data_IF_951391551747
#
_entry.id   IF_951391551747
#
_cell.length_a   1.000
_cell.length_b   1.000
_cell.length_c   1.000
_cell.angle_alpha   90.00
_cell.angle_beta   90.00
_cell.angle_gamma   90.00
#
_symmetry.space_group_name_H-M   'P 1'
#
loop_
_entity.id
_entity.type
_entity.pdbx_description
1 polymer ?
#
# COMPACT_ATOMS: atom_id res chain seq x y z
N UNK A 1 -3.48 13.20 -17.82
CA UNK A 1 -2.20 12.28 -17.34
C UNK A 1 -2.07 11.87 -15.98
N UNK A 2 -1.77 10.70 -15.95
CA UNK A 2 -1.94 10.19 -14.65
C UNK A 2 -1.20 10.90 -13.79
N UNK A 3 -1.15 11.15 -12.42
CA UNK A 3 -0.33 10.86 -11.12
C UNK A 3 0.85 9.53 -10.78
N UNK A 4 -0.27 8.68 -10.72
CA UNK A 4 0.14 7.39 -9.81
C UNK A 4 -0.91 6.38 -10.91
N UNK A 5 0.23 5.73 -11.04
CA UNK A 5 -0.43 3.76 -11.67
C UNK A 5 0.01 2.77 -10.19
N UNK A 6 -0.93 2.14 -9.50
CA UNK A 6 -0.66 1.52 -8.48
C UNK A 6 -0.95 0.11 -9.19
N UNK A 7 0.03 -1.04 -9.45
CA UNK A 7 -0.24 -2.57 -9.47
C UNK A 7 -0.08 -3.80 -8.48
N UNK A 8 -1.47 -4.14 -8.02
CA UNK A 8 -0.99 -5.05 -7.14
C UNK A 8 -2.32 -6.16 -7.26
N UNK A 9 -2.25 -6.99 -6.28
CA UNK A 9 -3.33 -7.98 -5.88
C UNK A 9 -4.34 -7.20 -5.21
N UNK A 10 -5.95 -7.69 -5.81
CA UNK A 10 -6.81 -6.83 -5.11
C UNK A 10 -7.86 -8.88 -4.61
N UNK A 11 -8.23 -8.63 -3.18
CA UNK A 11 -8.61 -9.29 -2.40
C UNK A 11 -10.42 -9.27 -2.22
N UNK A 12 -11.13 -10.28 -2.00
CA UNK A 12 -12.12 -10.09 -0.84
C UNK A 12 -12.17 -10.00 0.60
N UNK A 13 -12.16 -9.44 1.38
CA UNK A 13 -12.33 -9.36 2.87
C UNK A 13 -13.83 -9.91 3.24
N UNK A 14 -13.74 -11.28 4.18
CA UNK A 14 -15.24 -11.05 5.09
C UNK A 14 -14.46 -10.70 6.31
N UNK A 15 -15.71 -10.64 6.89
CA UNK A 15 -15.09 -10.33 8.85
C UNK A 15 -16.66 -10.04 9.34
N UNK A 16 -16.32 -10.82 10.60
CA UNK A 16 -17.43 -10.80 10.93
C UNK A 16 -18.12 -9.26 11.45
N UNK A 17 -19.42 -9.32 11.84
CA UNK A 17 -19.79 -7.79 12.48
C UNK A 17 -19.26 -8.05 13.81
N UNK A 18 -18.94 -6.65 14.14
CA UNK A 18 -18.38 -6.10 15.28
C UNK A 18 -17.27 -7.28 15.74
N UNK A 19 -16.85 -7.86 17.30
CA UNK A 19 -16.15 -8.24 17.32
C UNK A 19 -16.44 -10.02 17.52
N UNK A 20 -17.12 -10.66 16.79
CA UNK A 20 -17.53 -12.07 16.94
C UNK A 20 -16.16 -11.82 16.05
N UNK A 21 -16.29 -13.87 16.37
CA UNK A 21 -15.09 -15.12 15.80
C UNK A 21 -15.63 -14.88 14.84
N UNK A 22 -15.16 -15.79 13.91
CA UNK A 22 -15.68 -16.58 12.50
C UNK A 22 -16.40 -17.50 12.47
N UNK A 23 -16.06 -18.41 13.63
CA UNK A 23 -17.01 -19.84 13.97
C UNK A 23 -18.26 -19.40 14.86
N UNK A 24 -18.50 -18.08 15.20
CA UNK A 24 -19.78 -17.47 15.91
C UNK A 24 -20.39 -16.95 15.04
N UNK A 25 -20.07 -16.36 13.76
CA UNK A 25 -20.47 -15.87 12.95
C UNK A 25 -21.97 -16.34 12.07
N UNK A 26 -23.02 -15.36 12.22
CA UNK A 26 -23.87 -15.61 11.06
C UNK A 26 -24.13 -15.35 9.94
N UNK A 27 -23.40 -14.10 10.21
CA UNK A 27 -23.08 -13.23 8.73
C UNK A 27 -21.82 -12.72 8.51
N UNK A 28 -21.48 -12.18 7.62
CA UNK A 28 -20.28 -11.29 7.35
C UNK A 28 -20.15 -10.18 6.33
N UNK A 29 -19.43 -9.02 6.51
CA UNK A 29 -19.44 -8.34 5.92
C UNK A 29 -18.27 -8.49 4.56
N UNK A 30 -18.49 -7.86 3.77
CA UNK A 30 -17.68 -8.38 1.98
C UNK A 30 -17.22 -6.91 1.89
N UNK A 31 -16.05 -6.92 1.67
CA UNK A 31 -14.96 -5.81 1.42
C UNK A 31 -14.16 -6.11 0.40
N UNK A 32 -14.02 -5.14 -0.46
CA UNK A 32 -12.49 -4.91 -1.26
C UNK A 32 -11.50 -4.15 -0.69
N UNK A 33 -10.38 -4.84 -1.16
CA UNK A 33 -9.38 -4.87 -0.19
C UNK A 33 -8.32 -4.97 -1.73
N UNK A 34 -6.90 -4.87 -0.97
CA UNK A 34 -5.66 -4.78 -1.77
C UNK A 34 -4.85 -3.78 -1.42
N UNK A 35 -3.42 -4.37 -1.35
CA UNK A 35 -2.46 -2.95 -0.71
C UNK A 35 -2.29 -1.57 -1.68
N UNK A 36 -2.50 -1.82 -2.97
CA UNK A 36 -2.14 -1.16 -3.90
C UNK A 36 -3.72 -0.16 -4.37
N UNK A 37 -4.85 -1.26 -4.03
CA UNK A 37 -5.95 -0.63 -4.34
C UNK A 37 -6.04 0.33 -3.18
N UNK A 38 -5.76 -0.14 -1.96
CA UNK A 38 -5.63 0.94 -1.04
C UNK A 38 -5.24 2.80 -0.83
N UNK A 39 -3.82 2.12 -1.67
CA UNK A 39 -3.21 3.07 -2.04
C UNK A 39 -3.63 4.21 -2.88
N UNK A 40 -4.32 3.38 -3.85
CA UNK A 40 -4.99 4.30 -5.30
C UNK A 40 -6.23 5.13 -4.76
N UNK A 41 -7.14 4.24 -3.93
CA UNK A 41 -8.32 4.89 -3.19
C UNK A 41 -7.96 6.22 -2.58
N UNK A 42 -6.95 6.26 -1.54
CA UNK A 42 -6.37 6.93 -0.76
C UNK A 42 -5.81 8.22 -1.98
N UNK A 43 -5.02 8.28 -3.08
CA UNK A 43 -4.45 8.98 -3.87
C UNK A 43 -5.52 9.79 -4.31
N UNK A 44 -6.80 9.20 -5.07
CA UNK A 44 -7.74 9.51 -5.45
C UNK A 44 -8.71 10.61 -4.50
N UNK A 45 -9.07 9.96 -3.64
CA UNK A 45 -9.64 10.99 -2.61
C UNK A 45 -8.95 12.18 -1.74
N UNK A 46 -7.44 12.19 -2.20
CA UNK A 46 -6.54 13.29 -2.01
C UNK A 46 -6.55 13.94 -3.11
N UNK A 47 -7.01 13.90 -4.43
CA UNK A 47 -7.66 14.89 -5.72
C UNK A 47 -6.66 14.25 -6.69
N UNK A 48 -5.94 13.02 -6.73
CA UNK A 48 -5.27 12.67 -7.55
C UNK A 48 -5.59 12.17 -9.10
N UNK A 49 -5.08 11.98 -10.34
CA UNK A 49 -5.72 11.18 -10.76
C UNK A 49 -4.58 9.77 -10.75
N UNK A 50 -5.67 8.84 -10.90
CA UNK A 50 -5.02 7.43 -10.50
C UNK A 50 -5.45 6.42 -11.60
N UNK A 51 -4.56 5.42 -11.55
CA UNK A 51 -4.67 4.31 -12.08
C UNK A 51 -4.26 2.98 -11.30
N UNK A 52 -5.55 2.28 -11.59
CA UNK A 52 -5.40 0.86 -11.02
C UNK A 52 -5.16 -1.01 -11.83
N UNK A 53 -3.83 -1.22 -11.49
CA UNK A 53 -4.24 -2.59 -12.57
C UNK A 53 -3.83 -3.83 -12.22
N UNK A 54 -4.70 -4.63 -11.98
CA UNK A 54 -4.67 -5.76 -11.10
C UNK A 54 -5.29 -7.10 -12.20
N UNK A 55 -5.29 -8.27 -12.04
CA UNK A 55 -6.03 -9.64 -12.80
C UNK A 55 -6.92 -10.20 -11.78
N UNK A 56 -7.99 -9.60 -12.48
CA UNK A 56 -9.08 -10.77 -11.84
C UNK A 56 -10.01 -11.49 -12.77
N UNK A 57 -10.46 -12.92 -11.98
CA UNK A 57 -11.30 -13.66 -13.03
C UNK A 57 -12.89 -12.81 -13.10
N UNK A 58 -13.31 -13.56 -14.01
CA UNK A 58 -15.00 -13.21 -14.41
C UNK A 58 -16.06 -14.02 -13.76
N UNK A 59 -15.91 -12.94 -12.24
CA UNK A 59 -16.68 -13.25 -11.20
C UNK A 59 -17.44 -12.03 -10.76
N UNK A 60 -18.79 -12.28 -10.25
CA UNK A 60 -19.34 -11.37 -9.35
C UNK A 60 -18.63 -10.50 -8.43
N UNK A 61 -17.93 -11.26 -7.20
CA UNK A 61 -16.62 -10.69 -6.09
C UNK A 61 -15.96 -9.91 -7.17
N UNK A 62 -15.55 -10.25 -8.37
CA UNK A 62 -14.13 -9.40 -9.12
C UNK A 62 -15.08 -8.10 -9.30
N UNK A 63 -16.24 -8.01 -10.00
CA UNK A 63 -16.88 -6.19 -10.10
C UNK A 63 -17.30 -6.22 -8.86
N UNK A 64 -17.22 -6.29 -7.66
CA UNK A 64 -17.68 -6.12 -6.74
C UNK A 64 -16.67 -4.88 -6.25
N UNK A 65 -15.17 -5.45 -5.98
CA UNK A 65 -13.69 -4.97 -5.91
C UNK A 65 -13.80 -4.22 -7.12
N UNK A 66 -13.91 -4.23 -8.23
CA UNK A 66 -13.72 -2.78 -9.42
C UNK A 66 -14.85 -1.94 -8.97
N UNK A 67 -15.83 -2.49 -8.94
CA UNK A 67 -17.14 -1.66 -8.19
C UNK A 67 -16.24 -0.41 -7.30
N UNK A 68 -16.20 -0.91 -6.14
CA UNK A 68 -15.98 -0.15 -5.22
C UNK A 68 -14.38 0.55 -5.17
N UNK A 69 -13.46 -0.01 -6.13
CA UNK A 69 -12.27 1.09 -6.34
C UNK A 69 -12.54 2.37 -7.39
N UNK A 70 -13.71 1.95 -8.22
CA UNK A 70 -13.70 2.89 -9.38
C UNK A 70 -14.79 4.06 -8.73
N UNK A 71 -15.82 3.65 -7.91
CA UNK A 71 -16.78 4.67 -7.40
C UNK A 71 -16.00 5.81 -6.38
N UNK A 72 -14.17 5.49 -5.79
CA UNK A 72 -13.48 6.47 -5.36
C UNK A 72 -12.82 7.61 -6.40
N UNK A 73 -13.14 7.48 -8.14
CA UNK A 73 -12.29 7.71 -8.79
C UNK A 73 -11.34 7.48 -9.38
N UNK A 74 -11.19 6.13 -8.89
CA UNK A 74 -9.82 5.10 -9.21
C UNK A 74 -10.06 4.98 -10.86
N UNK A 75 -8.92 5.29 -12.02
CA UNK A 75 -9.37 4.01 -13.14
C UNK A 75 -9.06 3.21 -13.33
N UNK A 76 -9.68 2.15 -13.37
CA UNK A 76 -10.19 0.69 -13.34
C UNK A 76 -9.89 0.35 -14.62
N UNK A 77 -9.76 1.31 -16.21
CA UNK A 77 -10.02 0.22 -17.34
C UNK A 77 -8.71 -0.27 -17.61
N UNK A 78 -7.87 -0.43 -16.81
CA UNK A 78 -6.67 -1.51 -17.20
C UNK A 78 -6.72 -2.38 -16.29
N UNK A 79 -7.60 -2.92 -15.77
CA UNK A 79 -7.85 -4.44 -15.25
C UNK A 79 -8.11 -5.37 -16.13
N UNK A 80 -6.92 -6.41 -16.04
CA UNK A 80 -6.57 -7.37 -16.93
C UNK A 80 -8.19 -8.42 -16.51
N UNK A 81 -8.55 -8.79 -17.33
CA UNK A 81 -10.00 -9.78 -16.85
C UNK A 81 -9.21 -11.71 -17.29
N UNK A 82 -9.77 -12.43 -16.69
CA UNK A 82 -9.26 -13.83 -16.68
C UNK A 82 -10.73 -14.83 -16.99
N UNK A 83 -10.61 -15.01 -18.08
CA UNK A 83 -11.43 -16.74 -17.99
C UNK A 83 -11.08 -17.26 -17.09
N UNK A 84 -9.97 -17.84 -16.72
CA UNK A 84 -9.60 -18.88 -15.82
C UNK A 84 -9.10 -18.01 -14.18
N UNK A 85 -8.85 -18.69 -13.05
CA UNK A 85 -8.76 -18.61 -12.09
C UNK A 85 -9.77 -18.12 -10.68
N UNK A 86 -9.31 -17.80 -9.82
CA UNK A 86 -10.28 -17.47 -8.87
C UNK A 86 -10.11 -16.18 -8.14
N UNK A 87 -10.62 -15.41 -7.09
CA UNK A 87 -10.54 -13.80 -6.56
C UNK A 87 -9.74 -14.38 -5.73
N UNK A 88 -9.07 -13.63 -4.87
CA UNK A 88 -8.35 -14.07 -3.63
C UNK A 88 -9.06 -13.43 -2.47
N UNK A 89 -9.12 -14.51 -1.40
CA UNK A 89 -9.98 -13.70 -0.04
C UNK A 89 -8.92 -14.03 1.04
N UNK A 90 -9.57 -12.81 1.87
CA UNK A 90 -9.11 -13.06 3.10
C UNK A 90 -10.27 -13.25 4.32
N UNK A 91 -10.20 -13.73 5.40
CA UNK A 91 -10.95 -13.41 6.64
C UNK A 91 -10.39 -12.96 7.93
N UNK A 92 -10.79 -11.63 8.31
CA UNK A 92 -10.32 -10.87 9.65
C UNK A 92 -11.68 -11.00 10.15
N UNK A 93 -10.65 -11.11 11.72
CA UNK A 93 -11.21 -11.08 13.02
C UNK A 93 -10.85 -9.98 13.35
N UNK A 94 -11.78 -9.12 13.94
CA UNK A 94 -11.72 -7.57 14.74
C UNK A 94 -11.40 -8.42 15.73
N UNK A 95 -10.72 -7.47 16.93
CA UNK A 95 -10.70 -8.26 19.00
C UNK A 95 -10.53 -6.63 19.18
N UNK A 96 -10.17 -6.59 20.49
CA UNK A 96 -9.82 -5.90 21.50
C UNK A 96 -8.75 -6.34 22.35
N UNK A 97 -7.83 -5.62 22.33
CA UNK A 97 -7.24 -6.13 24.13
C UNK A 97 -7.88 -7.15 25.04
N UNK A 98 -7.34 -8.07 25.69
CA UNK A 98 -5.76 -8.81 25.65
C UNK A 98 -6.07 -9.09 24.16
N UNK A 99 -6.94 -9.65 23.61
CA UNK A 99 -6.75 -10.25 22.42
C UNK A 99 -6.55 -9.76 20.95
N UNK A 100 -5.30 -10.44 20.37
CA UNK A 100 -5.02 -9.72 18.99
C UNK A 100 -5.88 -10.22 17.99
N UNK A 101 -6.19 -9.18 16.74
CA UNK A 101 -7.37 -9.14 16.11
C UNK A 101 -6.00 -10.43 14.71
N UNK A 102 -7.10 -11.10 14.06
CA UNK A 102 -6.21 -11.82 13.18
C UNK A 102 -6.89 -12.20 11.91
N UNK A 103 -6.09 -12.22 10.63
CA UNK A 103 -5.79 -12.33 9.35
C UNK A 103 -5.56 -13.51 8.68
N UNK A 104 -6.36 -14.53 8.00
CA UNK A 104 -6.16 -15.97 7.53
C UNK A 104 -6.19 -15.46 5.89
N UNK A 105 -5.46 -15.38 4.90
CA UNK A 105 -5.21 -15.53 3.60
C UNK A 105 -5.70 -16.74 2.69
N UNK A 106 -6.67 -16.66 1.79
CA UNK A 106 -6.90 -17.96 0.82
C UNK A 106 -6.83 -17.30 -0.56
N UNK A 107 -5.60 -16.59 -0.84
CA UNK A 107 -5.16 -16.05 -2.14
C UNK A 107 -4.29 -17.15 -3.34
N UNK A 108 -3.78 -18.53 -2.68
CA UNK A 108 -2.66 -19.08 -3.39
C UNK A 108 -3.95 -19.18 -4.90
N UNK A 109 -3.08 -19.38 -6.07
CA UNK A 109 -3.38 -19.90 -6.98
C UNK A 109 -4.60 -18.47 -7.34
N UNK A 110 -4.90 -17.59 -6.90
CA UNK A 110 -5.54 -16.32 -7.64
C UNK A 110 -5.32 -15.58 -9.02
N UNK A 111 -6.01 -15.31 -9.92
CA UNK A 111 -5.78 -14.91 -11.49
C UNK A 111 -4.90 -13.99 -11.18
N UNK A 112 -4.39 -13.06 -10.27
CA UNK A 112 -3.40 -12.51 -10.32
C UNK A 112 -2.05 -13.00 -10.30
N UNK A 113 -1.75 -14.22 -9.85
CA UNK A 113 -0.47 -15.08 -9.74
C UNK A 113 -0.31 -15.26 -11.05
N UNK A 114 -1.10 -15.40 -12.13
CA UNK A 114 -0.84 -15.61 -13.73
C UNK A 114 -0.64 -14.48 -14.74
N UNK A 115 -0.45 -12.99 -13.59
CA UNK A 115 -0.38 -11.64 -14.60
C UNK A 115 0.58 -11.77 -15.37
N UNK A 116 0.83 -11.42 -16.41
CA UNK A 116 2.02 -11.44 -17.95
C UNK A 116 2.41 -10.15 -18.63
N UNK A 117 3.59 -9.87 -18.00
CA UNK A 117 3.84 -8.44 -19.24
C UNK A 117 3.33 -8.51 -20.79
N UNK A 118 2.39 -9.58 -21.78
CA UNK A 118 2.05 -9.13 -22.56
C UNK A 118 0.48 -8.70 -22.15
N UNK A 119 0.30 -8.79 -20.95
CA UNK A 119 -1.32 -8.43 -20.87
C UNK A 119 -1.42 -7.07 -20.25
N UNK A 120 -0.15 -6.27 -20.01
CA UNK A 120 0.05 -4.82 -19.73
C UNK A 120 -0.07 -3.97 -21.30
N UNK A 121 -0.95 -2.80 -20.92
CA UNK A 121 -0.63 -1.56 -21.15
C UNK A 121 0.42 -0.71 -20.37
N UNK A 122 1.80 -1.01 -21.31
CA UNK A 122 2.76 -0.60 -21.23
C UNK A 122 2.92 0.88 -21.38
N UNK A 123 2.27 1.15 -22.05
CA UNK A 123 2.27 3.07 -22.32
C UNK A 123 1.62 3.94 -21.44
N UNK A 124 0.29 2.86 -21.40
CA UNK A 124 -0.31 3.39 -20.02
C UNK A 124 0.10 3.36 -18.50
N UNK A 125 1.05 2.44 -18.37
CA UNK A 125 2.06 2.16 -17.28
C UNK A 125 3.03 3.28 -17.11
N UNK A 126 3.28 3.69 -17.83
CA UNK A 126 4.80 4.94 -18.20
C UNK A 126 4.12 5.77 -18.81
N UNK A 127 2.83 6.35 -18.85
CA UNK A 127 2.35 7.72 -18.74
C UNK A 127 2.56 8.41 -17.36
N UNK A 128 2.71 7.48 -16.48
CA UNK A 128 2.28 8.62 -15.18
C UNK A 128 3.45 8.63 -14.78
N UNK A 129 3.22 9.72 -13.65
CA UNK A 129 4.29 10.60 -13.25
C UNK A 129 5.69 9.23 -12.41
N UNK A 130 4.68 8.66 -11.15
CA UNK A 130 4.88 7.43 -10.74
C UNK A 130 3.99 6.07 -10.72
N UNK A 131 4.99 4.69 -10.43
CA UNK A 131 4.05 3.71 -10.42
C UNK A 131 4.53 3.15 -9.03
N UNK A 132 3.22 2.44 -8.03
CA UNK A 132 3.64 2.02 -7.13
C UNK A 132 3.24 0.48 -7.14
N UNK A 133 4.00 -0.42 -6.24
CA UNK A 133 3.73 -1.45 -6.38
C UNK A 133 4.45 -2.25 -4.82
N UNK A 134 3.60 -3.04 -4.35
CA UNK A 134 4.26 -3.50 -2.83
C UNK A 134 4.67 -4.99 -2.85
N UNK A 135 5.46 -5.18 -2.13
CA UNK A 135 6.39 -6.68 -1.51
C UNK A 135 5.18 -7.57 -2.18
N UNK A 136 4.06 -7.51 -1.29
CA UNK A 136 3.19 -8.44 -1.68
C UNK A 136 3.32 -9.09 -3.07
N UNK A 137 3.06 -8.59 -4.43
CA UNK A 137 3.01 -8.73 -5.61
C UNK A 137 3.90 -9.98 -5.57
N UNK A 138 5.27 -9.65 -6.00
CA UNK A 138 6.31 -10.33 -5.85
C UNK A 138 6.54 -11.69 -5.09
N UNK A 139 6.03 -11.51 -3.76
CA UNK A 139 6.08 -12.50 -3.07
C UNK A 139 4.83 -13.73 -3.44
N UNK A 140 4.15 -13.37 -4.14
CA UNK A 140 3.11 -14.46 -4.81
C UNK A 140 3.67 -15.66 -6.04
N UNK A 141 4.89 -15.70 -6.79
CA UNK A 141 5.61 -16.00 -7.05
C UNK A 141 6.75 -15.98 -8.01
N UNK A 142 7.07 -16.94 -8.57
CA UNK A 142 8.25 -16.10 -9.42
C UNK A 142 7.97 -15.68 -10.85
N UNK A 143 7.36 -15.82 -11.42
CA UNK A 143 6.72 -14.78 -12.51
C UNK A 143 6.79 -13.54 -12.17
N UNK A 144 5.33 -13.31 -10.92
CA UNK A 144 5.89 -11.87 -10.39
C UNK A 144 7.04 -11.13 -10.32
N UNK A 145 8.00 -11.78 -9.77
CA UNK A 145 9.04 -11.31 -9.36
C UNK A 145 9.33 -11.06 -10.53
N UNK A 146 9.60 -11.81 -11.99
CA UNK A 146 9.90 -11.22 -12.94
C UNK A 146 9.52 -10.00 -13.48
N UNK A 147 8.09 -10.11 -13.75
CA UNK A 147 7.18 -8.95 -14.05
C UNK A 147 7.70 -7.85 -13.09
N UNK A 148 7.47 -7.44 -11.99
CA UNK A 148 7.77 -6.70 -11.13
C UNK A 148 9.41 -5.72 -11.69
N UNK A 149 10.65 -6.84 -11.72
CA UNK A 149 11.99 -6.12 -11.61
C UNK A 149 11.38 -5.34 -13.41
N UNK A 150 10.86 -5.92 -13.85
CA UNK A 150 10.84 -5.43 -15.32
C UNK A 150 9.89 -4.31 -15.74
N UNK A 151 8.96 -4.44 -14.51
CA UNK A 151 8.16 -3.17 -14.31
C UNK A 151 9.49 -1.69 -13.78
N UNK A 152 9.88 -2.48 -13.15
CA UNK A 152 10.70 -1.57 -12.35
C UNK A 152 11.97 -0.67 -13.02
N UNK A 153 12.26 -1.22 -14.07
CA UNK A 153 13.17 -1.34 -15.16
C UNK A 153 12.71 -0.31 -16.51
N UNK A 154 11.39 -0.50 -17.13
CA UNK A 154 10.58 0.14 -18.00
C UNK A 154 10.61 1.25 -17.45
N UNK A 155 10.01 1.77 -16.12
CA UNK A 155 9.49 2.66 -14.84
C UNK A 155 10.62 3.39 -15.35
N UNK A 156 11.69 3.13 -14.90
CA UNK A 156 13.22 3.79 -14.52
C UNK A 156 13.82 4.18 -16.21
N UNK A 157 13.58 3.73 -16.79
CA UNK A 157 14.12 3.98 -17.86
C UNK A 157 13.20 4.92 -18.82
N UNK A 158 11.48 5.36 -18.71
CA UNK A 158 10.96 6.31 -19.10
C UNK A 158 11.34 7.49 -18.26
N UNK A 159 12.30 7.50 -17.43
CA UNK A 159 12.28 8.72 -16.29
C UNK A 159 11.43 9.12 -15.40
N UNK A 160 10.89 8.09 -15.26
CA UNK A 160 9.76 7.68 -13.95
C UNK A 160 9.81 7.28 -12.71
N UNK A 161 9.62 7.54 -11.51
CA UNK A 161 9.40 7.29 -10.31
C UNK A 161 8.79 5.63 -10.06
N UNK A 162 9.92 5.01 -9.77
CA UNK A 162 9.37 3.50 -9.40
C UNK A 162 9.10 3.45 -7.83
N UNK A 163 8.07 3.57 -6.89
CA UNK A 163 7.49 3.30 -5.72
C UNK A 163 7.89 1.82 -5.35
N UNK A 164 8.29 1.63 -4.53
CA UNK A 164 7.75 0.31 -3.58
C UNK A 164 7.49 0.25 -2.40
N UNK A 165 6.53 -0.54 -2.02
CA UNK A 165 6.77 -0.76 -0.69
C UNK A 165 6.79 -1.88 -0.11
N UNK A 166 7.49 -2.28 0.69
CA UNK A 166 8.44 -3.35 1.43
C UNK A 166 7.43 -4.25 1.37
N UNK A 167 5.94 -3.72 2.51
CA UNK A 167 4.66 -4.81 2.68
C UNK A 167 4.97 -6.09 3.44
N UNK A 168 5.99 -6.79 3.98
CA UNK A 168 6.53 -8.39 4.02
C UNK A 168 5.66 -8.98 4.92
N UNK A 169 5.21 -9.99 3.73
CA UNK A 169 4.10 -11.30 4.57
C UNK A 169 4.99 -12.23 4.45
N UNK A 170 5.17 -12.69 6.29
CA UNK A 170 6.20 -13.92 6.65
C UNK A 170 5.27 -15.43 5.84
N UNK A 171 3.64 -15.24 5.80
CA UNK A 171 3.09 -16.37 5.13
C UNK A 171 3.48 -16.44 3.55
N UNK A 172 3.95 -15.79 3.09
CA UNK A 172 3.99 -15.76 1.32
C UNK A 172 5.59 -16.06 1.48
N UNK A 173 6.30 -15.73 2.18
CA UNK A 173 7.79 -15.97 1.93
C UNK A 173 8.82 -16.00 2.79
N UNK A 174 10.16 -16.25 3.32
CA UNK A 174 11.12 -16.33 3.91
C UNK A 174 11.34 -14.42 4.16
N UNK A 175 12.16 -14.53 5.37
CA UNK A 175 12.88 -13.02 5.51
C UNK A 175 14.22 -12.94 4.20
N UNK A 176 14.91 -14.17 4.04
CA UNK A 176 15.58 -14.35 3.42
C UNK A 176 15.37 -14.46 2.18
N UNK A 177 14.30 -15.13 1.82
CA UNK A 177 14.09 -14.96 0.14
C UNK A 177 13.41 -13.60 -0.21
N UNK A 178 12.67 -12.97 0.73
CA UNK A 178 12.39 -11.46 0.28
C UNK A 178 13.74 -10.87 0.17
N UNK A 179 14.56 -10.56 1.00
CA UNK A 179 16.10 -10.32 1.32
C UNK A 179 17.01 -10.10 0.26
N UNK A 180 16.88 -11.94 -0.44
CA UNK A 180 17.66 -11.69 -1.87
C UNK A 180 16.93 -10.95 -3.33
N UNK A 181 15.52 -11.17 -2.85
CA UNK A 181 14.75 -10.82 -4.02
C UNK A 181 14.77 -8.87 -4.27
N UNK A 182 15.14 -8.58 -3.03
CA UNK A 182 14.48 -6.97 -2.96
C UNK A 182 15.97 -6.54 -3.06
N UNK A 183 16.92 -7.12 -2.73
CA UNK A 183 18.28 -6.57 -2.47
C UNK A 183 18.75 -6.18 -4.37
N UNK A 184 18.16 -7.54 -5.34
CA UNK A 184 17.99 -7.28 -6.54
C UNK A 184 17.20 -6.12 -7.01
N UNK A 185 15.97 -5.41 -6.59
CA UNK A 185 14.67 -4.53 -6.80
C UNK A 185 15.01 -3.33 -6.27
N UNK A 186 16.14 -3.17 -5.34
CA UNK A 186 16.04 -2.08 -4.53
C UNK A 186 17.01 -0.67 -5.40
N UNK A 187 18.01 -1.17 -6.17
CA UNK A 187 18.77 -0.06 -6.78
C UNK A 187 17.55 0.61 -7.90
N UNK A 188 16.67 0.37 -8.23
CA UNK A 188 15.48 0.52 -9.41
C UNK A 188 14.37 1.15 -8.72
N UNK A 189 14.62 1.28 -7.41
CA UNK A 189 13.44 1.98 -6.42
C UNK A 189 14.06 3.51 -6.29
N UNK A 190 12.80 4.54 -6.42
CA UNK A 190 13.10 5.41 -6.34
C UNK A 190 13.01 6.31 -4.79
N UNK A 191 11.60 5.13 -4.93
CA UNK A 191 11.11 5.73 -3.28
C UNK A 191 10.47 4.50 -2.52
N UNK A 192 11.27 4.08 -1.02
CA UNK A 192 11.33 2.61 -0.60
C UNK A 192 9.98 3.21 0.46
N UNK A 193 9.20 2.50 1.09
CA UNK A 193 7.97 2.50 2.07
C UNK A 193 8.48 1.49 2.66
N UNK A 194 9.01 1.51 3.97
CA UNK A 194 9.12 0.17 4.87
C UNK A 194 8.87 0.63 6.07
N UNK A 195 8.71 -0.59 6.76
CA UNK A 195 8.22 -0.54 8.46
C UNK A 195 9.73 -0.84 9.25
N UNK A 196 9.68 0.26 9.85
CA UNK A 196 10.90 -0.61 11.34
C UNK A 196 11.71 -2.29 11.57
N UNK A 197 9.60 -2.72 11.55
CA UNK A 197 9.70 -4.11 12.26
C UNK A 197 10.62 -4.70 10.19
N UNK A 198 10.12 -4.43 9.24
CA UNK A 198 10.38 -5.25 7.93
C UNK A 198 11.38 -4.81 7.74
N UNK A 199 12.12 -3.56 8.21
CA UNK A 199 13.95 -3.41 7.86
C UNK A 199 14.84 -4.14 8.71
N UNK A 200 14.38 -4.65 9.88
CA UNK A 200 14.55 -5.58 10.93
C UNK A 200 14.57 -6.67 10.57
N UNK A 201 13.18 -7.19 10.46
CA UNK A 201 13.29 -8.69 10.32
C UNK A 201 13.72 -9.20 8.57
N UNK A 202 13.62 -8.63 7.56
CA UNK A 202 13.85 -8.80 6.55
C UNK A 202 15.75 -8.47 5.84
N UNK A 203 15.95 -7.70 6.05
CA UNK A 203 17.37 -6.57 6.04
C UNK A 203 18.29 -6.85 7.14
N UNK A 204 18.12 -7.01 8.15
CA UNK A 204 18.62 -7.11 9.29
C UNK A 204 19.10 -5.56 9.91
N UNK A 205 18.05 -4.82 9.37
CA UNK A 205 18.45 -3.41 9.96
C UNK A 205 17.87 -2.71 11.31
N UNK A 206 18.63 -2.78 12.25
CA UNK A 206 18.42 -2.17 13.77
C UNK A 206 18.87 -1.06 13.94
N UNK A 207 18.46 -0.84 14.96
CA UNK A 207 19.40 0.66 15.87
C UNK A 207 18.20 2.02 15.67
N UNK A 208 18.88 2.61 15.50
CA UNK A 208 18.18 4.39 15.55
C UNK A 208 17.59 4.22 14.16
N UNK A 209 16.16 4.81 13.94
CA UNK A 209 15.94 5.39 12.67
C UNK A 209 16.50 6.17 11.77
N UNK A 210 17.14 6.93 11.72
CA UNK A 210 17.86 7.32 10.54
C UNK A 210 18.87 6.75 10.19
N UNK A 211 19.41 6.16 10.85
CA UNK A 211 20.60 5.19 10.53
C UNK A 211 20.32 4.17 9.23
N UNK A 212 18.85 3.31 10.31
CA UNK A 212 18.78 2.19 9.11
C UNK A 212 17.94 3.06 7.67
N UNK A 213 17.13 3.65 8.03
CA UNK A 213 17.32 4.73 6.56
C UNK A 213 18.31 5.03 5.67
N UNK A 214 19.74 5.27 6.54
CA UNK A 214 20.36 5.94 5.69
C UNK A 214 21.10 4.77 5.45
N UNK A 215 21.21 3.31 5.71
CA UNK A 215 21.96 2.09 5.51
C UNK A 215 21.08 1.63 4.34
N UNK A 216 19.94 2.08 3.77
CA UNK A 216 18.65 1.60 2.44
C UNK A 216 19.81 2.23 1.15
N UNK A 217 19.70 3.45 1.73
CA UNK A 217 20.42 4.53 0.80
C UNK A 217 22.02 4.20 0.08
N UNK A 218 23.00 3.94 1.24
CA UNK A 218 23.84 3.89 1.05
C UNK A 218 24.19 1.82 0.81
N UNK A 219 23.44 1.03 0.98
CA UNK A 219 23.84 0.26 0.38
C UNK A 219 23.32 -0.77 -0.66
N UNK A 220 21.47 0.01 -1.10
CA UNK A 220 21.01 0.25 -2.16
C UNK A 220 20.50 0.99 -3.54
N UNK A 221 21.34 2.28 -2.70
CA UNK A 221 21.12 2.92 -4.22
C UNK A 221 19.42 4.08 -3.89
N UNK A 222 18.39 3.62 -3.25
CA UNK A 222 17.66 4.03 -3.01
C UNK A 222 17.35 5.58 -3.02
N UNK A 223 16.77 6.11 -3.79
CA UNK A 223 16.97 7.69 -3.97
C UNK A 223 16.08 8.49 -2.15
N UNK A 224 14.89 8.30 -2.33
CA UNK A 224 13.80 8.61 -0.93
C UNK A 224 14.04 7.28 -0.07
N UNK A 225 13.78 6.98 1.15
CA UNK A 225 13.67 5.97 1.97
C UNK A 225 12.53 6.63 2.74
N UNK A 226 11.63 6.00 3.69
CA UNK A 226 10.39 6.47 3.98
C UNK A 226 10.47 5.32 5.38
N UNK A 227 10.87 5.67 6.11
CA UNK A 227 10.39 4.27 7.31
C UNK A 227 9.64 4.86 8.25
N UNK A 228 8.45 4.07 8.11
CA UNK A 228 7.35 4.16 9.27
C UNK A 228 7.47 3.47 10.54
N UNK A 229 7.28 3.83 11.38
CA UNK A 229 7.83 3.75 13.15
C UNK A 229 6.37 3.47 13.84
N UNK A 230 5.07 3.16 13.45
CA UNK A 230 3.86 3.21 14.18
C UNK A 230 3.51 4.16 14.79
N UNK A 231 3.36 4.25 16.27
CA UNK A 231 2.64 5.04 17.15
C UNK A 231 3.77 6.76 16.94
N UNK A 232 4.61 5.97 16.50
CA UNK A 232 6.10 7.32 16.56
C UNK A 232 6.21 8.06 15.58
N UNK A 233 5.45 7.56 14.57
CA UNK A 233 4.98 8.11 13.17
C UNK A 233 5.97 7.76 11.97
N UNK A 234 6.27 8.92 11.16
CA UNK A 234 7.81 8.78 10.32
C UNK A 234 9.19 9.21 9.91
N UNK A 235 9.33 9.03 9.15
CA UNK A 235 10.80 9.74 8.95
C UNK A 235 11.38 9.31 7.57
N UNK A 236 11.65 10.19 6.60
CA UNK A 236 12.34 9.51 5.37
C UNK A 236 13.91 10.49 5.38
N UNK A 237 14.48 9.47 4.46
CA UNK A 237 15.78 10.22 4.42
C UNK A 237 15.79 10.24 2.50
N UNK A 238 16.24 11.14 2.39
CA UNK A 238 16.82 11.54 0.60
C UNK A 238 18.17 12.27 0.82
N UNK A 239 17.79 13.77 0.53
CA UNK A 239 19.53 14.50 0.91
C UNK A 239 19.44 14.51 2.28
N UNK A 240 18.71 14.58 2.98
CA UNK A 240 18.97 14.55 4.23
C UNK A 240 17.55 13.82 4.93
N UNK A 241 17.74 14.21 6.90
CA UNK A 241 16.39 13.47 7.03
C UNK A 241 15.98 14.18 7.18
N UNK A 242 14.14 13.64 7.16
CA UNK A 242 12.69 14.34 7.53
C UNK A 242 11.89 13.88 8.06
N UNK A 243 11.39 14.80 9.12
CA UNK A 243 10.31 13.81 10.23
C UNK A 243 9.47 14.45 9.86
N UNK A 244 7.91 12.75 9.98
CA UNK A 244 6.36 13.58 10.19
C UNK A 244 6.75 14.57 10.92
N UNK A 245 5.58 15.41 10.86
CA UNK A 245 4.79 16.30 11.81
C UNK A 245 3.97 15.40 12.99
N UNK A 246 4.55 15.68 14.00
CA UNK A 246 3.58 15.42 15.59
C UNK A 246 2.34 15.53 14.94
N UNK A 247 1.08 14.50 15.05
CA UNK A 247 -0.25 14.64 15.23
C UNK A 247 -0.72 14.07 16.41
N UNK A 248 -2.21 14.71 16.86
CA UNK A 248 -2.79 14.41 17.98
C UNK A 248 -2.86 12.95 18.01
N UNK A 249 -2.61 12.50 19.58
CA UNK A 249 -3.17 10.93 19.75
C UNK A 249 -4.40 10.74 19.35
N UNK A 250 -4.19 9.78 18.37
CA UNK A 250 -5.67 8.57 17.79
C UNK A 250 -6.40 7.38 18.63
N UNK A 251 -7.37 7.12 18.58
CA UNK A 251 -7.92 6.38 18.75
C UNK A 251 -7.91 5.27 17.52
N UNK A 252 -7.45 3.85 18.15
CA UNK A 252 -6.98 3.06 16.53
C UNK A 252 -8.61 2.49 16.82
N UNK A 253 -9.57 2.49 15.66
CA UNK A 253 -10.76 1.49 15.14
C UNK A 253 -10.37 0.48 14.73
N UNK A 254 -9.78 0.83 13.12
CA UNK A 254 -9.22 -0.69 12.06
C UNK A 254 -7.68 -0.17 11.51
N UNK A 255 -6.81 -0.69 11.99
CA UNK A 255 -5.25 -0.55 11.73
C UNK A 255 -4.71 -1.23 10.14
N UNK A 256 -5.87 -1.76 9.38
CA UNK A 256 -6.05 -2.33 7.67
C UNK A 256 -6.01 -0.84 6.88
N UNK A 257 -5.15 -1.13 6.35
CA UNK A 257 -4.36 -0.39 4.86
C UNK A 257 -4.35 0.79 5.31
N UNK A 258 -4.14 1.58 6.74
CA UNK A 258 -3.02 2.43 7.62
C UNK A 258 -1.76 2.96 6.68
N UNK A 259 -1.26 1.71 6.33
CA UNK A 259 0.20 2.15 5.93
C UNK A 259 0.25 1.72 4.26
N UNK A 260 -1.12 1.54 3.53
CA UNK A 260 -1.36 1.99 2.00
C UNK A 260 -1.75 3.10 1.79
N UNK A 261 -2.58 3.55 2.41
CA UNK A 261 -3.24 5.11 3.01
C UNK A 261 -1.93 5.79 3.24
N UNK A 262 -1.23 5.72 4.06
CA UNK A 262 0.04 6.69 4.21
C UNK A 262 1.07 6.67 2.84
N UNK A 263 1.10 5.47 2.26
CA UNK A 263 1.97 5.52 0.57
C UNK A 263 1.64 6.24 0.16
N UNK A 264 0.04 6.15 -0.09
CA UNK A 264 -0.89 6.85 -1.35
C UNK A 264 -0.68 8.16 -0.82
N UNK A 265 -0.97 8.72 0.15
CA UNK A 265 -0.76 10.25 1.31
C UNK A 265 0.82 10.59 0.65
N UNK A 266 1.64 9.83 1.50
CA UNK A 266 3.04 10.35 1.01
C UNK A 266 3.29 10.78 -0.53
N UNK A 267 3.07 10.16 -1.86
CA UNK A 267 3.13 10.22 -2.83
C UNK A 267 2.34 11.31 -3.09
N UNK A 268 1.04 11.51 -2.91
CA UNK A 268 -0.07 12.36 -3.05
C UNK A 268 0.98 13.64 -2.64
N UNK A 269 1.77 14.01 -1.77
CA UNK A 269 2.26 15.29 -1.10
C UNK A 269 3.89 15.20 -2.08
N UNK A 270 4.28 14.36 -1.97
CA UNK A 270 5.69 14.59 -2.73
C UNK A 270 5.57 14.80 -4.06
N UNK A 271 4.83 14.36 -5.12
CA UNK A 271 4.22 14.70 -6.06
C UNK A 271 4.19 16.66 -6.48
N UNK A 272 3.61 16.63 -4.84
CA UNK A 272 2.90 18.67 -4.98
C UNK A 272 4.59 19.28 -4.56
N UNK A 273 5.23 19.05 -3.34
CA UNK A 273 6.29 20.00 -2.86
C UNK A 273 7.12 19.14 -2.27
N UNK A 274 7.25 17.86 -2.68
CA UNK A 274 8.41 16.84 -2.18
C UNK A 274 8.59 15.76 -0.53
N UNK A 275 9.54 15.75 -0.10
CA UNK A 275 9.70 14.87 0.49
C UNK A 275 8.66 15.11 1.82
N UNK A 276 8.74 16.50 2.70
CA UNK A 276 8.26 16.96 3.82
C UNK A 276 7.12 16.82 3.74
N UNK A 277 6.89 17.26 2.59
CA UNK A 277 4.96 17.55 2.48
C UNK A 277 4.48 16.33 2.34
N UNK A 278 5.28 15.32 1.66
CA UNK A 278 5.05 13.67 1.17
C UNK A 278 4.77 13.02 3.13
N UNK A 279 5.48 13.63 4.03
CA UNK A 279 5.44 12.56 5.14
C UNK A 279 4.24 13.42 5.87
N UNK A 280 4.27 14.54 5.96
CA UNK A 280 3.05 15.55 6.16
C UNK A 280 1.69 14.70 5.58
N UNK A 281 1.48 14.58 4.76
CA UNK A 281 -0.09 14.04 4.12
C UNK A 281 0.10 12.68 4.18
N UNK A 282 1.10 11.77 4.23
CA UNK A 282 1.27 10.52 3.92
C UNK A 282 1.03 10.18 5.99
N UNK A 283 1.35 10.98 6.83
CA UNK A 283 1.14 10.46 8.21
C UNK A 283 -0.20 11.34 8.28
N UNK A 284 -0.79 12.14 8.00
CA UNK A 284 -2.27 12.47 8.35
C UNK A 284 -3.32 11.65 8.08
N UNK A 285 -2.95 11.22 6.71
CA UNK A 285 -3.59 9.81 5.95
C UNK A 285 -3.68 8.93 6.43
N UNK A 286 -2.76 7.70 7.12
CA UNK A 286 -2.57 7.05 7.99
C UNK A 286 -2.80 7.14 8.73
N UNK A 287 -3.21 8.00 9.80
CA UNK A 287 -4.05 8.47 11.10
C UNK A 287 -5.37 8.60 10.97
N UNK A 288 -5.57 9.19 9.51
CA UNK A 288 -6.85 9.46 9.74
C UNK A 288 -7.90 8.04 9.06
N UNK A 289 -6.81 7.07 8.60
CA UNK A 289 -7.19 5.97 7.93
C UNK A 289 -7.80 5.07 9.13
N UNK A 290 -6.86 5.05 10.59
CA UNK A 290 -6.53 4.07 11.65
C UNK A 290 -8.31 4.39 12.26
N UNK A 291 -8.63 5.48 12.02
CA UNK A 291 -10.30 5.82 12.75
C UNK A 291 -11.59 5.34 11.96
N UNK A 292 -10.92 4.81 10.55
CA UNK A 292 -12.01 4.50 9.83
C UNK A 292 -12.19 2.80 9.66
N UNK A 293 -13.39 2.40 9.56
CA UNK A 293 -13.13 0.67 10.08
C UNK A 293 -13.16 0.24 7.93
N UNK A 294 -12.43 -0.49 8.15
CA UNK A 294 -12.19 -1.37 6.58
C UNK A 294 -10.71 -0.54 5.94
N UNK A 295 -10.39 -1.28 4.90
CA UNK A 295 -9.17 -1.02 4.16
C UNK A 295 -8.97 0.44 3.49
N UNK A 296 -10.51 0.60 2.71
CA UNK A 296 -10.27 1.76 2.62
C UNK A 296 -10.14 3.25 3.19
N UNK A 297 -9.20 4.04 2.79
CA UNK A 297 -9.48 5.66 3.69
C UNK A 297 -10.63 6.56 3.02
N UNK A 298 -11.52 6.55 3.05
CA UNK A 298 -13.18 7.12 3.28
C UNK A 298 -12.77 8.46 3.93
N UNK A 299 -11.66 9.58 3.86
CA UNK A 299 -11.24 10.54 3.88
C UNK A 299 -11.19 11.56 3.04
N UNK A 300 -11.11 13.01 2.99
CA UNK A 300 -11.10 13.88 2.45
C UNK A 300 -10.05 14.71 2.12
N UNK A 301 -9.23 15.28 1.37
CA UNK A 301 -8.52 16.72 1.17
C UNK A 301 -8.39 17.50 2.35
N UNK A 302 -9.70 17.79 2.31
CA UNK A 302 -9.76 19.09 3.44
C UNK A 302 -9.56 18.34 5.11
N UNK A 303 -10.33 16.85 5.52
CA UNK A 303 -9.50 16.87 6.53
C UNK A 303 -8.26 16.65 6.99
N UNK A 304 -7.72 16.02 5.75
CA UNK A 304 -5.82 15.50 5.92
C UNK A 304 -5.67 17.14 5.88
N UNK A 305 -6.05 18.30 5.37
CA UNK A 305 -5.41 19.86 5.79
C UNK A 305 -5.48 20.03 6.70
N UNK A 306 -6.89 19.51 7.58
CA UNK A 306 -7.12 20.39 9.02
C UNK A 306 -6.06 19.81 10.26
N UNK A 307 -6.51 18.05 10.16
CA UNK A 307 -5.58 17.10 11.28
C UNK A 307 -4.04 17.89 10.70
N UNK A 308 -3.55 18.74 9.89
CA UNK A 308 -1.96 19.13 9.52
C UNK A 308 -1.87 20.70 10.64
N UNK A 309 -2.92 21.25 10.45
CA UNK A 309 -3.00 22.51 11.16
C UNK A 309 -4.17 22.86 11.99
N UNK A 310 -5.25 22.03 12.87
CA UNK A 310 -5.66 22.80 14.06
C UNK A 310 -4.97 21.68 15.52
N UNK A 311 -4.31 20.60 14.80
CA UNK A 311 -4.06 19.35 16.03
C UNK A 311 -5.02 18.97 16.69
N UNK A 312 -6.14 20.01 16.89
CA UNK A 312 -7.36 19.48 17.90
C UNK A 312 -8.89 19.18 17.17
N UNK A 313 -9.58 17.73 17.51
CA UNK A 313 -10.54 17.87 16.37
C UNK A 313 -12.01 18.32 17.20
N UNK A 314 -12.87 19.68 17.29
CA UNK A 314 -13.59 20.12 17.36
C UNK A 314 -14.90 19.40 16.52
N UNK A 315 -16.45 19.30 17.29
CA UNK A 315 -16.90 18.98 16.77
C UNK A 315 -17.34 20.01 15.79
N UNK A 316 -17.50 19.80 14.06
CA UNK A 316 -17.86 20.23 13.03
C UNK A 316 -19.43 20.78 13.07
N UNK A 317 -19.74 21.57 13.07
CA UNK A 317 -21.41 21.78 12.97
C UNK A 317 -21.93 22.26 11.60
#
# INVERSE_FOLDING_TARGET
>A
MLDVVCLGDALVGFSPKGFLRLDQAREVEVRATGAEANAAVALARLGRQVGWITKLPEHPLSRLIVGEVRRHGVDTSRVVWSPEGRVGIFYFERAVPPRPPRVWYDRQGSAFTTLEGSELDWSYLTSARAVLVAGTAPALGPRLRELVLRIAREVRAAGKLFALDVNYRAKLWSPEEAAEYLAGLLPSVSILFCGRRDAARVFGLTGEPEAVARSFREKFGVSTVVLTLGAEGSLAFADRVYRQRRLPPLVEVDPLGAGDAFAGGFLCGYLEDGVQRGLDLGGATGALACTIVGDFAYITRAEVEELLTSGDPEIQR
#
